data_IF_391478069315
#
_entry.id   IF_391478069315
#
_cell.length_a   1.000
_cell.length_b   1.000
_cell.length_c   1.000
_cell.angle_alpha   90.00
_cell.angle_beta   90.00
_cell.angle_gamma   90.00
#
_symmetry.space_group_name_H-M   'P 1'
#
loop_
_entity.id
_entity.type
_entity.pdbx_description
1 polymer ?
#
# COMPACT_ATOMS: atom_id res chain seq x y z
N UNK A 1 15.18 4.17 20.50
CA UNK A 1 14.22 3.15 20.16
C UNK A 1 13.32 3.52 19.45
N UNK A 2 12.21 4.33 19.96
CA UNK A 2 11.07 4.91 19.63
C UNK A 2 10.88 4.91 17.83
N UNK A 3 12.13 5.56 17.05
CA UNK A 3 11.79 5.99 16.32
C UNK A 3 12.36 4.53 14.66
N UNK A 4 12.45 3.40 15.32
CA UNK A 4 12.68 2.05 14.67
C UNK A 4 11.05 1.92 14.61
N UNK A 5 10.43 1.93 15.75
CA UNK A 5 9.15 1.26 15.64
C UNK A 5 8.01 1.82 14.90
N UNK A 6 8.26 3.30 14.04
CA UNK A 6 7.71 4.04 13.26
C UNK A 6 8.35 3.62 11.74
N UNK A 7 9.47 3.33 11.73
CA UNK A 7 10.16 2.85 10.35
C UNK A 7 9.94 1.40 9.92
N UNK A 8 9.91 0.60 11.18
CA UNK A 8 9.62 -1.21 11.15
C UNK A 8 8.04 -1.25 10.63
N UNK A 9 7.25 -0.13 11.16
CA UNK A 9 5.55 -0.16 11.08
C UNK A 9 5.95 0.27 9.73
N UNK A 10 6.09 1.33 9.19
CA UNK A 10 6.16 1.88 7.91
C UNK A 10 6.68 0.56 6.80
N UNK A 11 7.87 0.29 6.99
CA UNK A 11 7.72 -1.19 6.19
C UNK A 11 7.39 -1.97 6.39
N UNK A 12 7.07 -2.46 7.33
CA UNK A 12 5.68 -3.75 6.92
C UNK A 12 4.57 -3.33 6.11
N UNK A 13 3.88 -1.99 6.44
CA UNK A 13 2.91 -1.59 5.43
C UNK A 13 3.15 -1.45 4.30
N UNK A 14 4.25 -1.17 3.87
CA UNK A 14 4.18 -0.65 2.30
C UNK A 14 4.49 -1.65 1.82
N UNK A 15 5.39 -2.72 2.07
CA UNK A 15 6.24 -3.79 2.06
C UNK A 15 4.67 -5.35 1.62
N UNK A 16 3.87 -5.24 2.70
CA UNK A 16 2.60 -5.86 2.80
C UNK A 16 1.40 -5.57 1.88
N UNK A 17 1.21 -4.01 1.83
CA UNK A 17 0.50 -2.98 0.75
C UNK A 17 0.73 -3.71 -1.07
N UNK A 18 2.16 -3.73 -0.83
CA UNK A 18 2.75 -3.67 -2.39
C UNK A 18 2.42 -5.36 -2.87
N UNK A 19 2.50 -6.26 -2.13
CA UNK A 19 2.16 -7.53 -2.18
C UNK A 19 0.65 -7.67 -2.70
N UNK A 20 0.03 -7.24 -2.00
CA UNK A 20 -1.34 -7.38 -1.92
C UNK A 20 -1.94 -6.64 -3.28
N UNK A 21 -1.61 -5.81 -3.12
CA UNK A 21 -1.99 -4.99 -4.51
C UNK A 21 -1.25 -6.20 -6.19
N UNK A 22 0.13 -6.54 -5.83
CA UNK A 22 0.66 -7.31 -6.80
C UNK A 22 -0.35 -8.13 -7.06
N UNK A 23 -1.15 -9.31 -6.16
CA UNK A 23 -1.81 -10.42 -6.10
C UNK A 23 -3.02 -10.02 -6.84
N UNK A 24 -3.86 -9.03 -6.10
CA UNK A 24 -4.85 -8.44 -6.43
C UNK A 24 -5.00 -8.02 -7.85
N UNK A 25 -4.36 -7.48 -8.09
CA UNK A 25 -4.00 -7.08 -9.67
C UNK A 25 -3.89 -8.00 -10.80
N UNK A 26 -3.20 -9.23 -10.37
CA UNK A 26 -3.02 -10.30 -11.42
C UNK A 26 -4.56 -11.58 -10.88
N UNK A 27 -5.21 -11.43 -10.19
CA UNK A 27 -6.30 -12.07 -10.04
C UNK A 27 -7.56 -11.33 -10.97
N UNK A 28 -6.96 -9.68 -10.95
CA UNK A 28 -8.32 -8.80 -11.53
C UNK A 28 -7.63 -9.23 -13.36
N UNK A 29 -6.79 -9.29 -13.36
CA UNK A 29 -6.40 -10.09 -15.17
C UNK A 29 -6.53 -11.20 -15.45
N UNK A 30 -6.59 -12.08 -14.75
CA UNK A 30 -7.35 -13.74 -14.47
C UNK A 30 -8.84 -13.56 -15.01
N UNK A 31 -9.35 -12.76 -13.85
CA UNK A 31 -10.87 -12.50 -14.20
C UNK A 31 -11.08 -11.71 -15.04
N UNK A 32 -10.44 -11.31 -16.21
CA UNK A 32 -11.03 -10.36 -16.88
C UNK A 32 -10.78 -10.86 -17.98
N UNK A 33 -9.79 -12.02 -18.01
CA UNK A 33 -9.95 -12.71 -19.29
C UNK A 33 -11.04 -14.20 -19.37
N UNK A 34 -11.82 -14.12 -18.54
CA UNK A 34 -13.02 -15.03 -18.55
C UNK A 34 -13.98 -14.94 -19.40
N UNK A 35 -14.40 -15.89 -19.94
CA UNK A 35 -15.44 -15.42 -20.53
C UNK A 35 -17.00 -15.59 -20.40
N UNK A 36 -17.15 -14.51 -19.52
CA UNK A 36 -18.16 -13.80 -19.16
C UNK A 36 -18.60 -12.69 -19.86
N UNK A 37 -20.11 -12.21 -18.70
CA UNK A 37 -21.00 -11.18 -19.47
C UNK A 37 -20.18 -9.77 -18.70
N UNK A 38 -20.42 -8.92 -18.93
CA UNK A 38 -19.67 -7.35 -18.53
C UNK A 38 -19.82 -7.22 -16.85
N UNK A 39 -21.05 -7.76 -16.58
CA UNK A 39 -21.62 -7.71 -15.48
C UNK A 39 -21.88 -8.25 -14.35
N UNK A 40 -21.20 -9.39 -14.76
CA UNK A 40 -20.48 -11.29 -13.84
C UNK A 40 -19.40 -10.58 -13.43
N UNK A 41 -18.65 -9.98 -14.41
CA UNK A 41 -16.93 -9.41 -14.42
C UNK A 41 -17.00 -8.36 -12.93
N UNK A 42 -18.12 -7.03 -13.18
CA UNK A 42 -18.22 -6.21 -12.28
C UNK A 42 -18.45 -6.30 -10.95
N UNK A 43 -19.34 -7.63 -10.88
CA UNK A 43 -19.64 -8.07 -9.48
C UNK A 43 -18.60 -8.83 -9.07
N UNK A 44 -17.61 -9.68 -9.42
CA UNK A 44 -16.38 -10.29 -9.35
C UNK A 44 -15.21 -8.79 -9.02
N UNK A 45 -15.43 -7.68 -9.39
CA UNK A 45 -14.48 -7.09 -9.25
C UNK A 45 -14.54 -6.20 -8.07
N UNK A 46 -16.13 -6.22 -7.63
CA UNK A 46 -16.50 -5.29 -6.62
C UNK A 46 -15.99 -5.92 -5.18
N UNK A 47 -16.11 -7.56 -5.45
CA UNK A 47 -16.05 -8.25 -4.47
C UNK A 47 -14.46 -8.52 -3.79
N UNK A 48 -13.81 -8.32 -5.13
CA UNK A 48 -11.90 -8.63 -5.11
C UNK A 48 -11.55 -6.95 -4.51
N UNK A 49 -11.96 -6.26 -4.91
CA UNK A 49 -12.21 -4.65 -3.75
C UNK A 49 -11.96 -4.87 -2.47
N UNK A 50 -13.33 -5.11 -2.43
CA UNK A 50 -13.87 -5.89 -0.92
C UNK A 50 -12.28 -6.29 -0.31
N UNK A 51 -11.91 -7.63 -0.85
CA UNK A 51 -11.18 -8.60 -0.46
C UNK A 51 -9.81 -8.03 -0.23
N UNK A 52 -9.89 -7.06 -0.92
CA UNK A 52 -8.18 -6.03 -1.18
C UNK A 52 -8.34 -5.40 -0.02
N UNK A 53 -9.05 -4.39 0.95
CA UNK A 53 -9.50 -3.44 1.51
C UNK A 53 -9.43 -4.63 3.04
N UNK A 54 -10.03 -5.56 3.33
CA UNK A 54 -9.91 -6.18 4.21
C UNK A 54 -8.88 -6.79 4.56
N UNK A 55 -7.80 -7.61 3.31
CA UNK A 55 -6.63 -7.69 3.32
C UNK A 55 -5.22 -6.63 3.76
N UNK A 56 -6.32 -5.22 3.64
CA UNK A 56 -5.54 -4.09 3.82
C UNK A 56 -5.45 -4.39 5.37
N UNK A 57 -6.45 -3.89 6.06
CA UNK A 57 -6.78 -3.76 7.17
C UNK A 57 -6.34 -5.18 7.61
N UNK A 58 -5.96 -6.14 8.07
CA UNK A 58 -5.17 -7.28 8.57
C UNK A 58 -3.69 -6.94 8.36
N UNK A 59 -3.15 -6.95 7.60
CA UNK A 59 -1.77 -6.01 7.29
C UNK A 59 -1.32 -4.68 8.25
N UNK A 60 -2.45 -4.00 8.36
CA UNK A 60 -1.82 -2.78 8.90
C UNK A 60 -2.11 -2.89 10.54
N UNK A 61 -2.76 -4.01 11.03
CA UNK A 61 -2.52 -4.01 12.55
C UNK A 61 -1.34 -4.39 13.01
N UNK A 62 -0.05 -4.81 12.65
CA UNK A 62 0.88 -4.71 13.21
C UNK A 62 1.22 -3.52 13.41
N UNK A 63 1.81 -2.53 12.16
CA UNK A 63 1.87 -1.66 11.77
C UNK A 63 1.35 -0.61 12.57
N UNK A 64 0.25 -0.42 12.87
CA UNK A 64 -0.46 0.28 13.79
C UNK A 64 0.13 0.08 15.35
N UNK A 65 0.06 -0.77 15.53
CA UNK A 65 0.54 -1.34 16.81
C UNK A 65 1.98 -1.07 17.15
N UNK A 66 2.37 -0.93 16.57
CA UNK A 66 4.48 -0.30 16.35
C UNK A 66 3.67 1.55 16.62
N UNK A 67 3.35 2.22 15.30
CA UNK A 67 3.41 3.22 15.65
C UNK A 67 2.62 3.85 17.39
N UNK A 68 1.69 3.19 17.71
CA UNK A 68 0.86 3.35 19.26
C UNK A 68 2.37 3.10 20.31
N UNK A 69 2.96 2.13 19.99
CA UNK A 69 4.33 1.77 20.59
C UNK A 69 5.42 3.19 20.76
N UNK A 70 5.41 3.79 19.50
CA UNK A 70 5.98 4.66 18.82
C UNK A 70 5.99 5.83 20.25
N UNK A 71 4.92 6.02 20.01
CA UNK A 71 4.16 7.58 20.53
C UNK A 71 4.28 7.13 22.49
N UNK A 72 4.16 5.82 22.47
CA UNK A 72 4.02 6.09 23.79
C UNK A 72 5.47 5.51 24.71
N UNK A 73 6.16 5.58 23.76
CA UNK A 73 7.90 5.90 24.55
C UNK A 73 8.29 7.12 23.77
N UNK A 74 8.37 7.71 23.98
CA UNK A 74 9.03 9.05 22.87
C UNK A 74 10.56 9.43 23.65
N UNK A 75 11.28 9.08 22.52
CA UNK A 75 12.74 9.16 23.03
C UNK A 75 12.91 10.18 21.78
N UNK A 76 14.03 10.70 22.15
CA UNK A 76 14.25 12.20 21.32
C UNK A 76 15.51 11.43 19.91
N UNK A 77 15.21 11.09 19.11
CA UNK A 77 16.03 10.84 17.64
C UNK A 77 17.32 11.44 17.80
N UNK A 78 18.12 10.72 18.13
CA UNK A 78 18.99 11.31 17.97
C UNK A 78 19.96 11.34 16.13
N UNK A 79 19.27 10.76 15.15
CA UNK A 79 19.31 10.42 13.88
C UNK A 79 18.04 10.72 13.01
N UNK A 80 18.20 11.61 12.31
CA UNK A 80 17.15 10.98 10.77
C UNK A 80 17.18 10.22 10.17
N UNK A 81 18.82 9.77 9.86
CA UNK A 81 19.14 9.09 8.80
C UNK A 81 18.12 7.45 8.71
N UNK A 82 17.57 6.57 9.68
CA UNK A 82 16.97 5.66 9.20
C UNK A 82 15.27 6.19 8.69
N UNK A 83 15.33 7.29 8.18
CA UNK A 83 13.95 7.65 7.64
C UNK A 83 14.02 7.27 5.77
N UNK A 84 15.66 7.01 5.81
CA UNK A 84 15.72 7.25 4.44
C UNK A 84 15.55 5.93 3.41
N UNK A 85 15.55 5.03 4.84
CA UNK A 85 15.52 3.40 4.33
C UNK A 85 13.57 3.56 4.37
N UNK A 86 12.69 3.95 4.72
CA UNK A 86 11.62 4.18 4.57
C UNK A 86 11.15 4.92 3.31
N UNK A 87 12.05 5.97 2.94
CA UNK A 87 11.66 6.72 1.51
C UNK A 87 12.00 6.01 0.89
N UNK A 88 13.44 5.02 0.63
CA UNK A 88 13.76 4.48 -0.33
C UNK A 88 12.91 3.11 -0.55
N UNK A 89 12.34 2.17 0.08
CA UNK A 89 11.31 1.11 0.12
C UNK A 89 10.06 1.72 -0.84
N UNK A 90 9.26 2.71 0.27
CA UNK A 90 8.44 3.53 -0.14
C UNK A 90 8.15 3.87 -1.93
N UNK A 91 9.25 4.68 -2.46
CA UNK A 91 9.12 5.21 -3.50
C UNK A 91 9.26 3.54 -4.45
N UNK A 92 10.57 2.44 -3.88
CA UNK A 92 10.19 1.27 -4.43
C UNK A 92 9.23 0.37 -4.99
N UNK A 93 8.16 0.55 -3.54
CA UNK A 93 6.95 0.35 -4.01
C UNK A 93 5.74 0.74 -4.82
N UNK A 94 6.07 2.06 -4.97
CA UNK A 94 5.45 2.94 -5.47
C UNK A 94 5.25 2.64 -7.60
N UNK A 95 7.06 2.88 -7.70
CA UNK A 95 7.55 2.26 -8.63
C UNK A 95 6.98 0.73 -9.19
N UNK A 96 7.13 -0.39 -8.26
CA UNK A 96 6.74 -1.38 -8.98
C UNK A 96 4.81 -1.26 -8.88
N UNK A 97 3.96 -0.92 -7.76
CA UNK A 97 2.37 -0.63 -8.02
C UNK A 97 2.34 -0.09 -9.64
N UNK A 98 2.71 1.15 -9.87
CA UNK A 98 3.03 1.36 -11.13
C UNK A 98 3.52 0.32 -12.43
N UNK A 99 4.53 -0.08 -12.28
CA UNK A 99 5.02 -1.17 -12.80
C UNK A 99 3.86 -2.42 -13.39
N UNK A 100 3.00 -3.12 -12.29
CA UNK A 100 2.50 -3.98 -12.54
C UNK A 100 1.28 -3.52 -12.70
N UNK A 101 0.60 -2.20 -12.83
CA UNK A 101 -0.57 -1.65 -13.31
C UNK A 101 -0.50 -1.06 -14.29
N UNK A 102 0.58 -0.73 -15.36
CA UNK A 102 0.94 -0.43 -16.77
C UNK A 102 1.12 -1.94 -17.54
N UNK A 103 1.66 -2.97 -17.18
CA UNK A 103 1.92 -4.36 -17.58
C UNK A 103 0.35 -4.91 -17.68
N UNK A 104 -0.68 -5.21 -16.65
CA UNK A 104 -2.13 -5.30 -16.82
C UNK A 104 -2.60 -4.72 -17.92
N UNK A 105 -2.82 -3.29 -17.28
CA UNK A 105 -3.37 -2.57 -18.16
C UNK A 105 -3.31 -2.41 -19.78
N UNK A 106 -2.13 -2.34 -20.02
CA UNK A 106 -2.27 -2.54 -21.53
C UNK A 106 -2.23 -3.74 -22.09
N UNK A 107 -3.23 -5.15 -21.38
CA UNK A 107 -3.21 -6.24 -21.69
C UNK A 107 -4.63 -6.26 -21.95
N UNK A 108 -5.66 -5.20 -21.57
CA UNK A 108 -7.21 -4.97 -21.55
C UNK A 108 -7.48 -4.58 -22.47
N UNK A 109 -8.20 -4.70 -23.09
CA UNK A 109 -8.98 -3.76 -24.61
C UNK A 109 -10.20 -3.44 -24.07
N UNK A 110 -10.77 -3.46 -23.22
CA UNK A 110 -11.84 -2.84 -22.52
C UNK A 110 -11.78 -1.78 -21.71
N UNK A 111 -12.20 -0.40 -22.29
CA UNK A 111 -12.40 1.16 -22.05
C UNK A 111 -12.01 0.97 -20.53
N UNK A 112 -13.49 0.92 -20.27
CA UNK A 112 -14.09 0.34 -18.86
C UNK A 112 -13.21 -0.18 -18.20
N UNK A 113 -12.68 -1.24 -17.87
CA UNK A 113 -11.71 -2.01 -17.27
C UNK A 113 -10.81 -1.30 -16.88
N UNK A 114 -10.07 -0.95 -17.70
CA UNK A 114 -8.81 -0.24 -17.74
C UNK A 114 -9.28 1.25 -16.78
N UNK A 115 -10.24 1.83 -17.34
CA UNK A 115 -10.25 2.73 -16.04
C UNK A 115 -10.79 2.72 -14.84
N UNK A 116 -11.14 1.48 -14.26
CA UNK A 116 -11.19 0.84 -13.14
C UNK A 116 -9.63 0.36 -12.42
N UNK A 117 -8.67 -0.13 -13.08
CA UNK A 117 -7.53 -0.03 -13.06
C UNK A 117 -6.71 0.86 -12.41
N UNK A 118 -7.08 1.65 -13.03
CA UNK A 118 -5.99 2.84 -12.65
C UNK A 118 -6.80 3.83 -11.79
N UNK A 119 -8.34 3.98 -11.41
CA UNK A 119 -8.66 4.34 -10.38
C UNK A 119 -8.28 3.45 -8.95
N UNK A 120 -8.05 2.34 -8.89
CA UNK A 120 -7.88 1.28 -8.28
C UNK A 120 -5.86 1.38 -7.87
N UNK A 121 -5.34 1.47 -8.77
CA UNK A 121 -3.91 2.05 -8.60
C UNK A 121 -3.75 2.92 -7.98
N UNK A 122 -4.91 4.43 -7.98
CA UNK A 122 -4.39 5.63 -7.17
C UNK A 122 -5.10 5.30 -5.63
N UNK A 123 -6.03 4.73 -5.76
CA UNK A 123 -6.82 4.23 -4.48
C UNK A 123 -5.01 3.46 -3.45
N UNK A 124 -4.50 2.85 -3.86
CA UNK A 124 -3.30 1.78 -3.57
C UNK A 124 -2.12 2.58 -3.18
N UNK A 125 -1.99 3.59 -4.15
CA UNK A 125 -0.92 4.73 -4.06
C UNK A 125 -1.34 5.59 -2.61
N UNK A 126 -2.67 6.02 -2.60
CA UNK A 126 -2.82 6.91 -1.40
C UNK A 126 -2.99 5.98 0.11
N UNK A 127 -3.24 4.86 -0.50
CA UNK A 127 -3.30 3.92 1.28
C UNK A 127 -1.94 3.55 1.44
N UNK A 128 -0.50 3.14 0.54
CA UNK A 128 0.31 2.71 1.05
C UNK A 128 1.06 4.21 1.48
N UNK A 129 0.54 5.41 1.03
CA UNK A 129 1.87 6.54 1.69
C UNK A 129 1.14 6.87 3.14
N UNK A 130 0.46 6.50 3.32
CA UNK A 130 -0.19 6.60 5.05
C UNK A 130 1.03 6.15 5.99
N UNK A 131 1.49 5.35 5.78
CA UNK A 131 2.46 4.54 6.78
C UNK A 131 4.10 5.65 7.16
N UNK A 132 4.07 5.79 5.73
CA UNK A 132 5.42 6.74 5.81
C UNK A 132 5.26 8.01 5.88
N UNK A 133 4.24 8.25 5.65
CA UNK A 133 4.27 10.11 6.10
C UNK A 133 3.81 10.02 7.40
N UNK A 134 3.10 8.77 8.48
CA UNK A 134 3.13 8.47 9.38
C UNK A 134 4.32 8.36 10.29
N UNK A 135 5.51 7.61 9.73
CA UNK A 135 6.71 7.56 10.17
C UNK A 135 7.57 8.87 9.96
N UNK A 136 7.76 9.19 8.65
CA UNK A 136 8.03 10.79 9.21
C UNK A 136 7.24 11.49 9.60
N UNK A 137 6.28 12.10 10.33
CA UNK A 137 5.76 13.10 10.51
C UNK A 137 6.02 13.18 12.27
N UNK A 138 5.68 11.53 12.86
CA UNK A 138 5.75 10.91 13.86
C UNK A 138 7.38 11.26 14.55
N UNK A 139 8.39 10.80 13.54
CA UNK A 139 9.94 10.81 13.78
C UNK A 139 10.14 12.27 13.87
N UNK A 140 9.63 13.51 13.10
CA UNK A 140 10.16 15.04 13.34
C UNK A 140 9.36 15.48 14.70
N UNK A 141 8.11 15.26 14.49
CA UNK A 141 7.28 15.18 16.24
C UNK A 141 8.35 14.90 17.04
N UNK A 142 8.92 14.04 17.67
CA UNK A 142 9.68 13.38 18.94
C UNK A 142 11.44 13.98 18.63
N UNK A 143 11.76 14.71 17.39
CA UNK A 143 12.91 15.09 17.10
C UNK A 143 12.97 16.85 17.77
N UNK A 144 11.79 17.56 18.20
CA UNK A 144 11.82 18.88 17.82
C UNK A 144 11.12 19.43 19.59
N UNK A 145 10.96 17.71 20.41
CA UNK A 145 10.48 18.51 21.15
C UNK A 145 11.36 17.80 22.63
#
# INVERSE_FOLDING_TARGET
MSIWYFIIGALIAVIGMMFIYQSTIYTIEGKLQEDKTDNEIYQELVRIQTMFFIKHAVVEIVPLILIVLAFMNPEPASSMSPLIIVAVVWIGAMLRIYQTHQRVANRIEKQQFRGFLTKFMMIEIGLISAFPIIAIVGALTLSVG
#
